data_IF_627040437184
#
_entry.id   IF_627040437184
#
_cell.length_a   1.000
_cell.length_b   1.000
_cell.length_c   1.000
_cell.angle_alpha   90.00
_cell.angle_beta   90.00
_cell.angle_gamma   90.00
#
_symmetry.space_group_name_H-M   'P 1'
#
loop_
_entity.id
_entity.type
_entity.pdbx_description
1 polymer ?
#
# COMPACT_ATOMS: atom_id res chain seq x y z
N UNK A 1 38.48 -60.64 26.55
CA UNK A 1 38.91 -59.82 25.19
C UNK A 1 37.27 -59.48 25.40
N UNK A 2 36.89 -58.41 25.51
CA UNK A 2 35.70 -57.61 25.37
C UNK A 2 35.21 -56.49 24.57
N UNK A 3 34.82 -57.06 23.35
CA UNK A 3 34.46 -55.98 21.91
C UNK A 3 33.76 -55.26 22.29
N UNK A 4 33.87 -53.80 22.22
CA UNK A 4 32.84 -52.84 22.47
C UNK A 4 32.55 -52.40 21.19
N UNK A 5 31.15 -52.58 21.13
CA UNK A 5 30.26 -52.55 19.45
C UNK A 5 29.93 -50.34 19.91
N UNK A 6 30.51 -49.68 19.28
CA UNK A 6 29.92 -48.15 19.33
C UNK A 6 29.07 -47.91 17.83
N UNK A 7 28.18 -48.32 18.80
CA UNK A 7 26.78 -47.55 17.51
C UNK A 7 26.95 -45.90 17.62
N UNK A 8 27.37 -45.87 16.95
CA UNK A 8 26.84 -44.26 15.98
C UNK A 8 25.35 -44.26 15.86
N UNK A 9 24.71 -43.18 16.44
CA UNK A 9 23.18 -42.79 16.10
C UNK A 9 23.36 -41.37 15.47
N UNK A 10 22.64 -41.16 13.69
CA UNK A 10 23.34 -40.20 13.14
C UNK A 10 21.96 -39.74 13.15
N UNK A 11 21.65 -38.61 14.07
CA UNK A 11 20.55 -37.64 14.45
C UNK A 11 20.53 -36.85 13.28
N UNK A 12 19.84 -37.20 12.09
CA UNK A 12 19.59 -36.37 11.16
C UNK A 12 18.73 -35.28 11.88
N UNK A 13 18.78 -34.47 11.61
CA UNK A 13 18.05 -32.72 11.78
C UNK A 13 17.39 -32.46 10.20
N UNK A 14 16.58 -33.01 10.26
CA UNK A 14 15.42 -32.81 9.42
C UNK A 14 14.73 -31.06 9.78
N UNK A 15 15.55 -30.03 9.19
CA UNK A 15 15.05 -28.53 9.07
C UNK A 15 13.67 -28.80 8.28
N UNK A 16 12.56 -28.51 9.01
CA UNK A 16 11.50 -28.58 8.28
C UNK A 16 11.59 -26.81 8.13
N UNK A 17 11.76 -26.59 7.15
CA UNK A 17 11.29 -25.50 6.26
C UNK A 17 9.65 -25.12 6.09
N UNK A 18 9.57 -24.59 6.56
CA UNK A 18 8.04 -23.87 6.87
C UNK A 18 8.01 -23.15 5.79
N UNK A 19 7.71 -24.23 4.28
CA UNK A 19 6.88 -23.53 3.26
C UNK A 19 5.61 -22.81 3.56
N UNK A 20 5.47 -22.02 4.43
CA UNK A 20 4.27 -20.90 4.41
C UNK A 20 3.72 -20.61 2.96
N UNK A 21 2.50 -21.26 2.74
CA UNK A 21 1.81 -21.19 1.67
C UNK A 21 1.37 -20.14 1.35
N UNK A 22 1.93 -19.56 -0.02
CA UNK A 22 2.08 -18.06 -0.27
C UNK A 22 0.57 -18.13 -0.62
N UNK A 23 -0.74 -17.57 -0.27
CA UNK A 23 -1.92 -17.42 -0.54
C UNK A 23 -1.57 -16.83 -2.24
N UNK A 24 -2.04 -17.42 -2.98
CA UNK A 24 -2.14 -17.08 -4.01
C UNK A 24 -3.25 -15.26 -4.19
N UNK A 25 -2.83 -14.52 -4.41
CA UNK A 25 -3.39 -12.98 -4.24
C UNK A 25 -4.91 -13.89 -4.96
N UNK A 26 -6.29 -12.46 -4.63
CA UNK A 26 -7.88 -13.47 -4.83
C UNK A 26 -7.94 -13.18 -6.39
N UNK A 27 -7.66 -12.15 -6.48
CA UNK A 27 -7.40 -11.59 -8.14
C UNK A 27 -6.29 -11.13 -8.67
N UNK A 28 -4.78 -12.26 -8.94
CA UNK A 28 -3.87 -12.28 -9.30
C UNK A 28 -3.16 -10.92 -9.50
N UNK A 29 -3.55 -10.27 -8.46
CA UNK A 29 -2.88 -8.75 -7.79
C UNK A 29 -1.58 -9.09 -7.89
N UNK A 30 -0.05 -8.37 -8.33
CA UNK A 30 0.99 -8.48 -8.25
C UNK A 30 1.68 -7.50 -7.11
N UNK A 31 1.12 -6.18 -7.43
CA UNK A 31 2.04 -5.12 -6.52
C UNK A 31 1.17 -4.11 -6.94
N UNK A 32 0.86 -2.45 -5.88
CA UNK A 32 0.67 -1.58 -5.89
C UNK A 32 1.90 -0.19 -6.53
N UNK A 33 1.84 0.34 -7.76
CA UNK A 33 2.23 1.62 -7.48
C UNK A 33 1.97 2.90 -7.54
N UNK A 34 2.16 3.85 -6.52
CA UNK A 34 1.62 5.19 -6.07
C UNK A 34 2.55 6.19 -6.77
N UNK A 35 2.23 6.83 -7.67
CA UNK A 35 3.05 7.87 -8.23
C UNK A 35 2.23 9.14 -7.48
N UNK A 36 3.21 10.42 -6.77
CA UNK A 36 2.94 11.09 -6.47
C UNK A 36 2.89 12.46 -7.23
N UNK A 37 3.38 12.45 -8.41
CA UNK A 37 3.32 13.26 -9.67
C UNK A 37 2.09 13.57 -10.18
N UNK A 38 1.67 11.98 -10.84
CA UNK A 38 0.42 12.15 -11.09
C UNK A 38 -0.46 11.82 -10.49
N UNK A 39 -0.32 11.67 -9.17
CA UNK A 39 -1.25 11.66 -8.29
C UNK A 39 -2.45 10.26 -8.29
N UNK A 40 -1.48 9.62 -8.42
CA UNK A 40 -2.09 8.22 -8.89
C UNK A 40 -1.95 7.00 -8.39
N UNK A 41 -2.88 5.85 -8.18
CA UNK A 41 -2.42 4.24 -7.43
C UNK A 41 -2.99 3.75 -8.14
N UNK A 42 -1.87 2.86 -9.02
CA UNK A 42 -2.01 2.10 -9.89
C UNK A 42 -1.72 -0.29 -9.47
N UNK A 43 -2.60 -0.60 -9.79
CA UNK A 43 -2.31 -1.89 -9.23
C UNK A 43 -2.61 -2.59 -10.38
N UNK A 44 -1.05 -4.21 -10.64
CA UNK A 44 -0.89 -4.66 -11.82
C UNK A 44 -1.00 -5.94 -11.10
N UNK A 45 -1.06 -6.70 -12.52
CA UNK A 45 -1.21 -8.35 -12.31
C UNK A 45 0.81 -8.90 -12.46
N UNK A 46 0.44 -10.13 -12.08
CA UNK A 46 1.98 -10.75 -12.35
C UNK A 46 2.77 -10.82 -14.06
N UNK A 47 1.68 -10.55 -14.77
CA UNK A 47 2.20 -10.00 -16.42
C UNK A 47 2.32 -8.72 -16.38
N UNK A 48 2.32 -7.35 -15.38
CA UNK A 48 2.91 -6.47 -15.31
C UNK A 48 1.57 -5.86 -15.94
N UNK A 49 0.36 -6.00 -15.84
CA UNK A 49 -0.64 -5.69 -16.85
C UNK A 49 -1.69 -4.88 -15.98
N UNK A 50 -2.00 -3.57 -16.14
CA UNK A 50 -2.87 -2.87 -15.58
C UNK A 50 -3.91 -3.19 -15.60
N UNK A 51 -4.24 -3.24 -14.02
CA UNK A 51 -6.10 -3.72 -13.64
C UNK A 51 -6.73 -2.69 -13.11
N UNK A 52 -5.86 -1.81 -12.38
CA UNK A 52 -6.78 -0.97 -12.09
C UNK A 52 -6.31 0.63 -11.40
N UNK A 53 -6.44 1.96 -11.93
CA UNK A 53 -5.57 2.96 -11.56
C UNK A 53 -6.88 3.79 -10.97
N UNK A 54 -6.42 4.52 -9.23
CA UNK A 54 -7.24 5.07 -8.31
C UNK A 54 -6.67 6.86 -8.85
N UNK A 55 -7.04 7.87 -8.24
CA UNK A 55 -6.87 9.29 -7.82
C UNK A 55 -6.59 9.07 -6.38
N UNK A 56 -5.91 9.45 -6.11
CA UNK A 56 -5.20 9.85 -4.74
C UNK A 56 -4.90 11.08 -3.96
N UNK A 57 -4.67 11.41 -2.85
CA UNK A 57 -3.67 11.97 -2.26
C UNK A 57 -2.61 12.16 -1.55
N UNK A 58 -1.77 12.77 -1.45
CA UNK A 58 -0.20 12.33 -0.86
C UNK A 58 0.07 13.40 0.13
N UNK A 59 1.37 13.32 0.74
CA UNK A 59 1.95 14.09 1.66
C UNK A 59 1.72 15.13 1.47
N UNK A 60 1.78 16.32 2.33
CA UNK A 60 1.77 18.20 2.08
C UNK A 60 3.36 18.32 1.42
N UNK A 61 4.21 17.77 2.04
CA UNK A 61 5.09 18.67 2.09
C UNK A 61 5.92 17.48 0.62
N UNK A 62 6.95 18.11 -0.34
CA UNK A 62 7.80 17.64 -1.21
C UNK A 62 9.19 16.86 -0.85
N UNK A 63 9.55 15.48 -1.10
CA UNK A 63 10.33 14.56 -1.23
C UNK A 63 10.03 13.71 -0.55
N UNK A 64 11.08 12.78 -0.04
CA UNK A 64 11.19 11.64 0.74
C UNK A 64 10.86 11.82 1.94
N UNK A 65 10.47 10.94 2.94
CA UNK A 65 10.11 10.95 4.14
C UNK A 65 11.21 10.76 5.11
N UNK A 66 11.30 11.70 5.86
CA UNK A 66 13.01 11.47 6.68
C UNK A 66 13.08 11.59 8.28
N UNK A 67 11.86 11.83 8.91
CA UNK A 67 11.16 12.27 10.21
C UNK A 67 9.52 12.34 10.16
N UNK A 68 9.34 11.71 11.53
CA UNK A 68 8.11 12.06 11.91
C UNK A 68 7.36 13.33 11.85
N UNK A 69 6.40 13.75 11.25
CA UNK A 69 5.95 15.27 11.84
C UNK A 69 6.15 15.85 10.02
N UNK A 70 7.26 15.23 9.52
CA UNK A 70 7.81 16.20 7.91
C UNK A 70 6.74 16.44 6.93
N UNK A 71 5.40 15.47 7.08
CA UNK A 71 3.94 15.68 6.13
C UNK A 71 4.77 15.05 4.84
N UNK A 72 5.43 14.43 4.54
CA UNK A 72 6.05 13.78 3.70
C UNK A 72 5.90 12.61 3.48
N UNK A 73 5.43 12.17 2.22
CA UNK A 73 5.02 10.69 1.98
C UNK A 73 6.33 9.50 1.34
N UNK A 74 6.72 8.41 2.23
CA UNK A 74 7.86 8.34 2.05
C UNK A 74 7.93 7.33 0.46
N UNK A 75 9.27 7.17 0.19
CA UNK A 75 9.46 6.48 -0.98
C UNK A 75 10.59 5.60 -1.24
N UNK A 76 10.36 4.71 -1.91
CA UNK A 76 10.84 3.25 -2.20
C UNK A 76 9.73 1.87 -2.25
N UNK A 77 10.67 0.77 -2.01
CA UNK A 77 9.64 -0.42 -2.03
C UNK A 77 9.41 -0.88 -0.67
N UNK A 78 7.74 -1.01 -0.23
CA UNK A 78 7.10 -1.51 1.06
C UNK A 78 6.72 -2.33 0.57
N UNK A 79 6.02 -3.28 1.59
CA UNK A 79 4.85 -4.11 1.38
C UNK A 79 3.49 -4.10 2.40
N UNK A 80 2.69 -4.17 2.23
CA UNK A 80 1.08 -4.29 2.97
C UNK A 80 1.43 -5.00 4.51
N UNK A 81 1.77 -4.83 5.38
CA UNK A 81 1.80 -4.57 6.61
C UNK A 81 0.65 -5.29 7.70
N UNK A 82 -0.74 -5.01 7.26
CA UNK A 82 -1.84 -5.63 8.12
C UNK A 82 -2.96 -4.38 7.04
N UNK A 83 -4.31 -4.91 7.45
CA UNK A 83 -5.50 -3.96 6.48
C UNK A 83 -6.50 -4.59 7.64
N UNK A 84 -6.47 -3.47 8.22
CA UNK A 84 -7.32 -2.83 9.74
C UNK A 84 -8.63 -1.61 8.74
N UNK A 85 -9.76 -2.68 9.93
CA UNK A 85 -11.26 -1.53 10.16
C UNK A 85 -10.67 -0.28 10.31
N UNK A 86 -10.96 0.59 9.77
CA UNK A 86 -10.80 2.38 10.34
C UNK A 86 -12.19 2.69 10.78
N UNK A 87 -13.08 2.22 10.04
CA UNK A 87 -14.38 2.90 10.20
C UNK A 87 -14.65 3.44 11.98
N UNK A 88 -13.99 3.52 12.61
CA UNK A 88 -14.48 3.91 13.99
C UNK A 88 -13.66 4.93 14.60
N UNK A 89 -12.03 4.74 13.67
CA UNK A 89 -10.88 5.44 14.08
C UNK A 89 -11.42 7.22 14.00
N UNK A 90 -10.68 8.13 14.70
CA UNK A 90 -10.99 9.24 15.02
C UNK A 90 -9.65 9.68 14.46
N UNK A 91 -9.27 10.97 14.27
CA UNK A 91 -8.00 12.24 13.61
C UNK A 91 -8.63 13.30 14.14
N UNK A 92 -7.76 14.12 14.94
CA UNK A 92 -7.51 15.27 14.95
C UNK A 92 -6.77 16.27 13.90
N UNK A 93 -7.13 16.80 12.88
CA UNK A 93 -6.04 17.32 12.24
C UNK A 93 -5.43 18.28 12.32
N UNK A 94 -5.75 18.78 13.59
CA UNK A 94 -4.99 20.49 14.11
C UNK A 94 -5.48 21.52 13.95
N UNK A 95 -6.41 21.42 12.36
CA UNK A 95 -7.06 22.70 11.46
C UNK A 95 -8.52 23.43 13.01
N UNK A 96 -8.12 22.99 13.90
CA UNK A 96 -9.38 23.69 14.90
C UNK A 96 -10.61 23.26 14.71
N UNK A 97 -11.03 22.29 14.06
CA UNK A 97 -12.40 21.31 14.01
C UNK A 97 -12.66 20.25 14.79
N UNK A 98 -11.35 19.83 15.70
CA UNK A 98 -11.17 18.64 16.82
C UNK A 98 -11.35 17.17 16.26
N UNK A 99 -12.01 16.67 17.07
CA UNK A 99 -11.41 14.77 16.31
C UNK A 99 -12.35 14.66 15.16
N UNK A 100 -12.05 14.79 13.68
CA UNK A 100 -13.09 13.74 12.93
C UNK A 100 -13.35 12.30 13.40
N UNK A 101 -14.56 11.93 13.19
CA UNK A 101 -14.84 10.54 13.36
C UNK A 101 -14.87 9.64 11.69
N UNK A 102 -14.11 8.56 11.25
CA UNK A 102 -13.83 8.14 10.48
C UNK A 102 -13.26 9.24 8.95
N UNK A 103 -12.17 9.51 9.95
CA UNK A 103 -11.42 9.96 9.03
C UNK A 103 -10.46 9.42 8.34
N UNK A 104 -10.29 7.74 8.40
CA UNK A 104 -9.56 7.82 7.54
C UNK A 104 -10.33 5.91 6.81
N UNK A 105 -12.02 6.59 6.54
CA UNK A 105 -12.68 5.86 5.79
C UNK A 105 -13.13 4.48 6.36
N UNK A 106 -13.28 3.59 5.50
CA UNK A 106 -13.55 2.30 6.13
C UNK A 106 -12.69 1.00 6.23
N UNK A 107 -11.56 1.49 5.70
CA UNK A 107 -10.14 0.56 5.75
C UNK A 107 -8.71 1.33 5.92
N UNK A 108 -7.80 0.95 7.19
CA UNK A 108 -6.20 1.23 6.63
C UNK A 108 -5.18 0.18 6.33
N UNK A 109 -5.07 0.22 5.15
CA UNK A 109 -4.00 -0.72 4.51
C UNK A 109 -2.57 -0.08 4.91
N UNK A 110 -2.05 -0.72 6.66
CA UNK A 110 -0.62 -0.41 6.97
C UNK A 110 0.27 -0.48 6.39
N UNK A 111 1.28 -0.29 5.58
CA UNK A 111 2.39 -0.35 5.17
C UNK A 111 3.52 -0.76 6.20
N UNK A 112 4.85 -1.89 5.74
CA UNK A 112 5.58 -1.61 6.15
C UNK A 112 6.83 -1.05 5.75
N UNK A 113 6.88 -0.04 6.61
CA UNK A 113 8.08 1.03 6.00
C UNK A 113 8.60 1.41 6.98
N UNK A 114 10.45 0.82 6.65
CA UNK A 114 11.03 0.66 7.73
C UNK A 114 12.05 2.57 7.82
N UNK A 115 11.59 2.57 9.35
CA UNK A 115 12.39 4.06 10.05
C UNK A 115 11.30 4.87 10.24
N UNK A 116 9.93 4.61 9.34
CA UNK A 116 8.99 5.55 9.82
C UNK A 116 7.84 4.58 10.39
N UNK A 117 6.58 4.81 11.20
CA UNK A 117 5.82 4.42 11.74
C UNK A 117 4.32 5.28 11.45
N UNK A 118 3.27 4.57 10.99
CA UNK A 118 2.02 4.91 10.87
C UNK A 118 1.53 5.59 9.39
N UNK A 119 2.49 4.96 8.42
CA UNK A 119 2.53 5.28 6.88
C UNK A 119 1.17 3.85 6.54
N UNK A 120 0.22 4.47 5.74
CA UNK A 120 -0.63 3.62 5.31
C UNK A 120 -1.66 4.41 4.10
N UNK A 121 -1.94 3.65 3.64
CA UNK A 121 -3.21 3.92 2.27
C UNK A 121 -4.88 3.75 3.19
N UNK A 122 -5.15 4.57 2.97
CA UNK A 122 -6.85 4.57 3.53
C UNK A 122 -7.49 5.90 2.91
N UNK A 123 -8.69 5.82 3.19
CA UNK A 123 -9.80 6.57 2.74
C UNK A 123 -9.87 8.04 3.65
N UNK A 124 -11.15 8.69 2.87
CA UNK A 124 -11.63 9.87 3.32
C UNK A 124 -12.69 10.69 3.83
N UNK A 125 -12.29 11.62 4.73
CA UNK A 125 -13.74 12.23 5.17
C UNK A 125 -13.93 13.88 4.26
N UNK A 126 -12.79 14.38 3.57
CA UNK A 126 -12.82 15.34 2.61
C UNK A 126 -12.63 15.08 1.17
N UNK A 127 -13.09 14.44 0.34
CA UNK A 127 -13.19 14.30 -1.16
C UNK A 127 -12.85 15.06 -1.92
N UNK A 128 -12.18 16.60 -1.60
CA UNK A 128 -12.29 17.58 -2.61
C UNK A 128 -10.55 17.11 -2.36
N UNK A 129 -9.78 17.17 -1.39
CA UNK A 129 -8.44 16.26 -1.13
C UNK A 129 -7.77 15.99 -2.42
N UNK A 130 -8.20 14.87 -2.88
CA UNK A 130 -7.98 13.63 -3.82
C UNK A 130 -7.44 14.87 -4.98
N UNK A 131 -6.27 14.36 -5.25
CA UNK A 131 -5.47 14.85 -6.31
C UNK A 131 -4.66 16.00 -6.14
N UNK A 132 -4.41 16.11 -4.68
CA UNK A 132 -3.88 17.29 -3.82
C UNK A 132 -2.65 16.58 -2.91
N UNK A 133 -1.86 17.46 -2.32
CA UNK A 133 -0.79 17.17 -1.45
C UNK A 133 -1.78 17.79 -0.04
N UNK A 134 -2.07 16.57 0.75
CA UNK A 134 -3.27 17.08 1.40
C UNK A 134 -2.79 16.42 2.85
N UNK A 135 -1.94 15.34 2.79
CA UNK A 135 -2.17 14.43 3.74
C UNK A 135 -0.64 14.59 4.74
N UNK A 136 -0.23 14.33 5.83
CA UNK A 136 0.73 13.83 6.99
C UNK A 136 2.07 12.64 6.66
N UNK A 137 1.23 12.26 5.34
CA UNK A 137 2.52 10.85 4.95
C UNK A 137 1.65 9.98 4.15
N UNK A 138 0.39 10.19 4.67
CA UNK A 138 -0.14 8.38 4.05
C UNK A 138 -1.18 8.87 2.60
N UNK A 139 -1.39 7.77 1.98
CA UNK A 139 -1.86 8.08 0.79
C UNK A 139 -3.24 7.78 0.93
N UNK A 140 -4.22 8.76 0.66
CA UNK A 140 -5.36 8.32 0.50
C UNK A 140 -6.51 8.69 -0.77
N UNK A 141 -7.30 7.60 -0.82
CA UNK A 141 -8.16 7.36 -1.81
C UNK A 141 -9.53 7.93 -1.62
N UNK A 142 -10.79 7.83 -2.60
CA UNK A 142 -12.00 7.97 -2.05
C UNK A 142 -12.66 6.84 -1.63
N UNK A 143 -13.24 6.67 -0.49
CA UNK A 143 -13.67 5.83 0.02
C UNK A 143 -14.62 4.26 -0.44
N UNK A 144 -15.00 5.29 -1.74
CA UNK A 144 -15.49 3.64 -3.03
C UNK A 144 -14.42 3.05 -3.35
N UNK A 145 -12.90 3.54 -3.86
CA UNK A 145 -11.99 3.27 -4.48
C UNK A 145 -11.35 2.55 -3.19
N UNK A 146 -10.96 2.71 -2.14
CA UNK A 146 -10.53 2.19 -1.02
C UNK A 146 -11.20 0.91 -0.93
N UNK A 147 -12.95 0.96 -0.94
CA UNK A 147 -13.21 -0.39 -0.64
C UNK A 147 -12.94 -1.53 -1.89
N UNK A 148 -13.07 -0.93 -3.09
CA UNK A 148 -12.86 -1.87 -4.34
C UNK A 148 -11.27 -2.40 -4.29
N UNK A 149 -10.31 -1.66 -3.78
CA UNK A 149 -8.94 -1.74 -3.92
C UNK A 149 -9.14 -3.16 -2.31
N UNK A 150 -9.71 -2.56 -1.63
CA UNK A 150 -9.05 -4.43 -0.52
C UNK A 150 -10.20 -4.73 -0.82
N UNK A 151 -10.91 -5.37 -1.35
CA UNK A 151 -12.38 -6.05 -1.52
C UNK A 151 -11.58 -6.97 -2.83
N UNK A 152 -10.84 -6.62 -3.87
CA UNK A 152 -10.30 -6.92 -5.02
C UNK A 152 -9.23 -7.62 -5.23
N UNK A 153 -8.05 -6.63 -4.85
CA UNK A 153 -6.92 -6.44 -4.94
C UNK A 153 -6.06 -6.57 -3.86
N UNK A 154 -6.19 -6.41 -2.59
CA UNK A 154 -5.10 -6.15 -1.63
C UNK A 154 -4.93 -7.71 -0.51
N UNK A 155 -3.71 -7.40 -0.13
CA UNK A 155 -3.48 -9.17 0.20
C UNK A 155 -2.24 -8.48 1.69
N UNK A 156 -2.27 -8.79 2.69
CA UNK A 156 -1.04 -9.12 3.36
C UNK A 156 0.27 -9.40 2.90
N UNK A 157 1.34 -8.84 2.62
CA UNK A 157 2.76 -9.30 1.97
C UNK A 157 2.59 -8.33 0.65
N UNK A 158 1.60 -8.32 0.12
CA UNK A 158 1.46 -7.15 -1.31
C UNK A 158 2.59 -6.67 -1.65
N UNK A 159 3.51 -6.42 -2.35
CA UNK A 159 4.25 -5.09 -2.50
C UNK A 159 3.76 -4.21 -3.17
N UNK A 160 4.37 -2.81 -2.49
CA UNK A 160 4.16 -1.53 -2.71
C UNK A 160 5.36 -0.85 -2.91
N UNK A 161 5.28 -0.02 -4.46
CA UNK A 161 6.68 1.00 -4.14
C UNK A 161 5.84 2.32 -4.47
N UNK A 162 6.23 3.09 -3.69
CA UNK A 162 5.73 4.54 -3.73
C UNK A 162 7.31 5.05 -4.65
N UNK A 163 6.85 5.60 -5.61
CA UNK A 163 7.79 6.48 -6.82
C UNK A 163 8.43 7.32 -6.33
N UNK A 164 9.43 8.37 -6.75
CA UNK A 164 9.23 9.58 -6.67
C UNK A 164 8.86 10.46 -7.69
N UNK A 165 8.46 11.76 -7.35
CA UNK A 165 8.23 13.06 -8.80
C UNK A 165 9.37 13.43 -9.14
N UNK A 166 8.70 14.15 -10.21
CA UNK A 166 10.24 15.24 -10.65
C UNK A 166 10.50 16.60 -9.74
N UNK A 167 9.09 16.95 -9.09
CA UNK A 167 8.95 17.60 -8.24
C UNK A 167 10.06 17.49 -6.90
N UNK A 168 9.87 15.87 -6.61
CA UNK A 168 11.07 15.98 -5.57
C UNK A 168 12.41 15.44 -5.39
N UNK A 169 12.36 15.17 -6.80
CA UNK A 169 13.29 13.99 -7.21
C UNK A 169 13.94 14.56 -8.39
N UNK A 170 15.90 14.78 -9.11
CA UNK A 170 16.11 15.20 -10.07
C UNK A 170 15.72 13.83 -10.88
N UNK A 171 15.39 12.69 -10.59
CA UNK A 171 14.88 11.76 -11.60
C UNK A 171 13.31 11.39 -12.19
N UNK A 172 12.59 11.81 -13.31
CA UNK A 172 11.48 11.97 -13.39
C UNK A 172 11.09 10.24 -13.09
N UNK A 173 9.81 10.30 -13.07
CA UNK A 173 8.78 9.39 -12.87
C UNK A 173 8.29 9.30 -13.81
N UNK A 174 8.42 8.80 -15.30
CA UNK A 174 7.59 8.32 -15.89
C UNK A 174 6.58 6.95 -16.21
N UNK A 175 5.62 7.33 -15.64
CA UNK A 175 4.59 6.31 -16.05
C UNK A 175 3.71 6.18 -17.60
N UNK A 176 3.59 5.57 -18.46
CA UNK A 176 3.08 6.02 -19.54
C UNK A 176 1.42 6.64 -19.09
N UNK A 177 1.52 7.77 -20.05
CA UNK A 177 0.22 8.38 -19.63
C UNK A 177 -0.96 7.86 -19.24
N UNK A 178 -1.51 8.35 -17.79
CA UNK A 178 -2.78 7.78 -17.23
C UNK A 178 -3.68 7.87 -18.23
N UNK A 179 -3.88 6.74 -18.64
CA UNK A 179 -5.56 6.44 -20.05
C UNK A 179 -6.25 7.47 -18.99
N UNK A 180 -6.83 8.67 -19.35
CA UNK A 180 -8.15 9.64 -19.00
C UNK A 180 -8.78 7.98 -18.78
N UNK A 181 -9.35 7.56 -17.72
CA UNK A 181 -10.36 7.32 -16.94
C UNK A 181 -10.92 7.29 -17.98
N UNK A 182 -11.32 6.40 -18.85
CA UNK A 182 -12.60 6.21 -19.83
C UNK A 182 -13.91 5.51 -19.07
N UNK A 183 -15.09 6.46 -20.11
CA UNK A 183 -16.25 5.75 -19.32
C UNK A 183 -16.31 4.36 -18.89
N UNK A 184 -17.00 3.95 -17.84
CA UNK A 184 -17.08 2.81 -17.07
C UNK A 184 -17.49 1.60 -18.10
N UNK A 185 -17.08 0.67 -18.65
CA UNK A 185 -17.47 -0.23 -19.41
C UNK A 185 -18.55 -0.63 -18.43
N UNK A 186 -19.97 -0.42 -19.07
CA UNK A 186 -21.13 -1.27 -18.24
C UNK A 186 -20.64 -2.62 -18.70
N UNK A 187 -20.72 -3.81 -18.24
CA UNK A 187 -21.12 -4.81 -18.03
C UNK A 187 -22.06 -4.97 -18.57
N UNK A 188 -22.23 -5.58 -20.50
CA UNK A 188 -23.20 -5.90 -21.19
C UNK A 188 -23.86 -7.30 -20.51
N UNK A 189 -25.01 -7.49 -19.64
CA UNK A 189 -25.46 -8.75 -19.36
C UNK A 189 -26.17 -9.32 -20.81
N UNK A 190 -25.70 -10.45 -20.74
CA UNK A 190 -26.31 -11.39 -21.33
C UNK A 190 -26.30 -12.63 -21.05
#
# INVERSE_FOLDING_TARGET
MKTILCTFFACALFCAVDVRAQQTPPSGAAFIAVCKESMTLAVYDFNSCLRAVYPIACGRALGNKEKPGDMKTPEGLFSVQQIQDASAWTHDFGDGKGEIRGAYGSHFIRLKTPGHCGIGIHGIHDPASIGTRATEGCVRLNNSDLLELVKKYVYVGMPVVILTSEADSAVPCRFPAAVKAGPRLMAQTE
#
